data_IF_801496472276
#
_entry.id   IF_801496472276
#
_cell.length_a   1.000
_cell.length_b   1.000
_cell.length_c   1.000
_cell.angle_alpha   90.00
_cell.angle_beta   90.00
_cell.angle_gamma   90.00
#
_symmetry.space_group_name_H-M   'P 1'
#
loop_
_entity.id
_entity.type
_entity.pdbx_description
1 polymer ?
#
# COMPACT_ATOMS: atom_id res chain seq x y z
N UNK A 1 0.13 7.13 61.69
CA UNK A 1 0.59 7.85 60.87
C UNK A 1 1.45 6.84 59.73
N UNK A 2 1.15 6.06 58.87
CA UNK A 2 0.13 5.65 57.98
C UNK A 2 -1.09 6.91 57.33
N UNK A 3 -0.41 7.31 56.19
CA UNK A 3 -0.99 8.03 55.55
C UNK A 3 -0.08 8.31 54.32
N UNK A 4 1.19 8.08 53.93
CA UNK A 4 1.45 8.55 52.82
C UNK A 4 2.21 7.65 51.70
N UNK A 5 1.44 6.98 51.48
CA UNK A 5 1.30 6.02 50.27
C UNK A 5 0.47 6.39 49.40
N UNK A 6 0.15 6.25 48.01
CA UNK A 6 -0.33 5.98 47.35
C UNK A 6 -0.95 7.12 46.01
N UNK A 7 -0.35 8.21 46.34
CA UNK A 7 -0.79 9.60 45.00
C UNK A 7 0.99 9.87 44.91
N UNK A 8 1.64 9.28 44.29
CA UNK A 8 2.85 9.54 43.51
C UNK A 8 2.51 8.56 42.27
N UNK A 9 3.00 9.09 40.91
CA UNK A 9 3.56 8.29 39.92
C UNK A 9 2.83 6.94 39.35
N UNK A 10 1.70 7.89 38.58
CA UNK A 10 0.95 7.34 37.59
C UNK A 10 0.83 8.63 36.56
N UNK A 11 1.10 9.12 36.42
CA UNK A 11 1.17 10.11 35.04
C UNK A 11 2.27 8.77 34.06
N UNK A 12 1.44 8.33 33.80
CA UNK A 12 1.44 6.94 32.20
C UNK A 12 1.70 8.24 31.39
N UNK A 13 2.84 8.74 31.02
CA UNK A 13 3.44 8.94 29.53
C UNK A 13 2.61 8.16 28.77
N UNK A 14 1.81 8.65 28.03
CA UNK A 14 1.22 7.60 26.79
C UNK A 14 1.83 8.73 25.65
N UNK A 15 3.15 8.32 25.81
CA UNK A 15 3.26 8.52 24.29
C UNK A 15 3.00 7.54 23.24
N UNK A 16 1.87 8.97 22.42
CA UNK A 16 1.30 8.97 21.18
C UNK A 16 2.57 8.24 20.17
N UNK A 17 2.61 6.80 20.20
CA UNK A 17 3.32 6.52 18.94
C UNK A 17 3.36 7.23 17.52
N UNK A 18 3.31 8.77 17.57
CA UNK A 18 3.22 9.02 16.59
C UNK A 18 4.35 9.91 16.02
N UNK A 19 4.76 10.03 13.67
CA UNK A 19 5.78 10.65 14.10
C UNK A 19 6.33 11.99 14.01
N UNK A 20 7.33 12.28 14.50
CA UNK A 20 7.76 13.50 14.61
C UNK A 20 7.97 14.58 13.34
N UNK A 21 7.88 13.87 12.35
CA UNK A 21 7.29 14.65 10.92
C UNK A 21 6.79 13.38 10.23
N UNK A 22 5.72 14.29 9.73
CA UNK A 22 4.88 13.05 8.43
C UNK A 22 4.84 13.74 7.00
N UNK A 23 5.07 13.86 6.25
CA UNK A 23 5.20 13.95 4.69
C UNK A 23 4.62 13.41 3.79
N UNK A 24 3.93 13.50 3.25
CA UNK A 24 3.07 12.77 2.67
C UNK A 24 3.49 13.45 0.68
N UNK A 25 3.61 12.48 -0.06
CA UNK A 25 3.82 12.82 -1.77
C UNK A 25 2.22 12.22 -2.50
N UNK A 26 1.70 13.20 -2.48
CA UNK A 26 0.73 12.63 -3.96
C UNK A 26 0.82 12.88 -5.21
N UNK A 27 0.98 11.40 -5.90
CA UNK A 27 1.44 11.80 -7.40
C UNK A 27 0.75 11.93 -8.14
N UNK A 28 0.50 13.12 -9.33
CA UNK A 28 -0.63 12.92 -10.22
C UNK A 28 0.33 12.10 -11.90
N UNK A 29 -0.99 11.91 -12.48
CA UNK A 29 -0.69 11.48 -13.66
C UNK A 29 -0.24 12.49 -14.48
N UNK A 30 0.66 12.04 -15.79
CA UNK A 30 1.17 13.55 -16.54
C UNK A 30 -0.22 14.13 -16.96
N UNK A 31 -0.38 15.43 -17.23
CA UNK A 31 -1.47 16.01 -17.85
C UNK A 31 -1.29 15.63 -19.66
N UNK A 32 -1.81 14.60 -20.02
CA UNK A 32 -2.22 14.42 -21.32
C UNK A 32 -3.58 15.12 -22.15
N UNK A 33 -3.81 16.31 -21.29
CA UNK A 33 -5.24 17.52 -22.52
C UNK A 33 -4.36 17.88 -23.18
N UNK A 34 -2.70 17.87 -23.20
CA UNK A 34 -2.19 18.76 -24.70
C UNK A 34 -2.40 17.75 -25.61
N UNK A 35 -2.27 16.53 -25.44
CA UNK A 35 -2.44 15.44 -26.53
C UNK A 35 -2.89 15.36 -27.27
N UNK A 36 -4.15 15.32 -26.88
CA UNK A 36 -5.56 14.52 -27.63
C UNK A 36 -6.02 16.09 -28.28
N UNK A 37 -5.37 17.38 -28.10
CA UNK A 37 -5.57 18.77 -28.89
C UNK A 37 -5.17 18.44 -29.88
N UNK A 38 -3.55 17.80 -29.97
CA UNK A 38 -2.41 17.53 -31.24
C UNK A 38 -2.76 16.92 -32.25
N UNK A 39 -3.84 15.78 -32.14
CA UNK A 39 -4.47 14.76 -32.55
C UNK A 39 -5.55 15.36 -33.85
N UNK A 40 -5.09 15.58 -34.85
CA UNK A 40 -5.91 15.72 -36.04
C UNK A 40 -6.67 14.55 -36.31
N UNK A 41 -7.75 14.53 -36.16
CA UNK A 41 -8.74 13.20 -36.70
C UNK A 41 -9.88 12.84 -35.36
N UNK A 42 -10.59 12.82 -35.72
CA UNK A 42 -11.58 12.27 -35.01
C UNK A 42 -11.53 11.20 -34.69
N UNK A 43 -11.32 10.83 -33.24
CA UNK A 43 -10.98 9.27 -32.39
C UNK A 43 -12.24 9.22 -31.91
N UNK A 44 -13.31 8.73 -32.73
CA UNK A 44 -14.30 7.66 -32.28
C UNK A 44 -13.80 7.13 -31.19
N UNK A 45 -14.00 7.55 -29.81
CA UNK A 45 -13.73 6.46 -29.00
C UNK A 45 -14.85 5.19 -29.10
N UNK A 46 -14.57 4.28 -29.64
CA UNK A 46 -15.44 3.09 -29.78
C UNK A 46 -14.51 2.39 -28.99
N UNK A 47 -14.34 2.31 -27.44
CA UNK A 47 -14.07 1.60 -26.83
C UNK A 47 -14.11 0.39 -27.43
N UNK A 48 -12.93 -1.17 -27.64
CA UNK A 48 -13.09 -2.06 -27.39
C UNK A 48 -13.49 -2.27 -26.14
N UNK A 49 -14.35 -2.32 -25.69
CA UNK A 49 -15.08 -3.28 -24.60
C UNK A 49 -13.85 -4.41 -25.07
N UNK A 50 -12.90 -4.96 -24.40
CA UNK A 50 -12.42 -6.49 -24.76
C UNK A 50 -13.38 -7.25 -23.52
N UNK A 51 -14.88 -7.27 -24.28
CA UNK A 51 -15.21 -8.59 -23.81
C UNK A 51 -14.34 -9.42 -24.78
N UNK A 52 -13.31 -10.50 -24.13
CA UNK A 52 -12.72 -11.16 -24.79
C UNK A 52 -13.87 -12.32 -24.65
N UNK A 53 -14.37 -12.76 -25.71
CA UNK A 53 -15.30 -13.66 -26.16
C UNK A 53 -14.43 -15.13 -25.92
N UNK A 54 -14.56 -15.09 -24.59
CA UNK A 54 -13.77 -16.75 -23.90
C UNK A 54 -15.14 -17.21 -24.48
N UNK A 55 -15.15 -18.12 -25.31
CA UNK A 55 -15.79 -19.05 -25.45
C UNK A 55 -15.62 -19.75 -24.02
N UNK A 56 -16.80 -20.48 -23.76
CA UNK A 56 -17.20 -20.78 -22.71
C UNK A 56 -16.11 -22.53 -22.16
N UNK A 57 -15.50 -22.40 -21.13
CA UNK A 57 -14.85 -23.73 -21.29
C UNK A 57 -15.70 -24.82 -20.43
N UNK A 58 -15.43 -25.56 -21.27
CA UNK A 58 -16.26 -27.07 -20.52
C UNK A 58 -15.82 -27.75 -19.41
N UNK A 59 -16.40 -27.80 -18.26
CA UNK A 59 -15.74 -28.28 -17.11
C UNK A 59 -17.32 -29.34 -15.94
N UNK A 60 -17.29 -30.51 -16.36
CA UNK A 60 -18.07 -31.35 -15.54
C UNK A 60 -19.01 -31.28 -16.94
N UNK A 61 -20.69 -31.45 -16.42
CA UNK A 61 -21.70 -31.49 -16.94
C UNK A 61 -22.13 -30.19 -17.20
N UNK A 62 -21.37 -28.93 -17.30
CA UNK A 62 -21.30 -27.64 -17.78
C UNK A 62 -19.96 -27.14 -18.31
N UNK A 63 -20.31 -25.49 -18.09
CA UNK A 63 -19.25 -24.84 -18.83
C UNK A 63 -18.90 -23.54 -17.94
N UNK A 64 -17.89 -23.53 -17.92
CA UNK A 64 -17.53 -21.90 -16.96
C UNK A 64 -17.12 -21.16 -18.14
N UNK A 65 -18.23 -20.13 -17.98
CA UNK A 65 -17.76 -18.24 -18.39
C UNK A 65 -17.33 -17.44 -17.54
N UNK A 66 -16.18 -16.96 -17.84
CA UNK A 66 -15.52 -16.10 -16.77
C UNK A 66 -16.55 -14.95 -16.00
N UNK A 67 -17.26 -14.32 -16.89
CA UNK A 67 -18.58 -13.35 -16.51
C UNK A 67 -19.44 -13.86 -15.58
N UNK A 68 -20.05 -15.32 -16.26
CA UNK A 68 -21.38 -15.75 -15.66
C UNK A 68 -21.35 -16.68 -14.71
N UNK A 69 -19.93 -17.21 -14.11
CA UNK A 69 -19.53 -18.37 -13.63
C UNK A 69 -20.22 -19.39 -14.45
N UNK A 70 -20.22 -20.70 -13.72
CA UNK A 70 -20.84 -21.86 -14.45
C UNK A 70 -22.07 -22.22 -14.81
N UNK A 71 -22.40 -22.66 -16.06
CA UNK A 71 -23.67 -23.15 -16.77
C UNK A 71 -23.83 -24.27 -17.06
N UNK A 72 -24.63 -24.87 -16.77
CA UNK A 72 -24.87 -26.02 -16.50
C UNK A 72 -25.87 -26.70 -17.99
N UNK A 73 -25.84 -27.53 -18.45
CA UNK A 73 -25.76 -28.13 -20.34
C UNK A 73 -27.13 -28.28 -19.71
N UNK A 74 -28.49 -27.62 -20.89
CA UNK A 74 -29.65 -27.86 -20.81
C UNK A 74 -30.78 -29.46 -21.01
N UNK A 75 -29.50 -29.92 -21.07
CA UNK A 75 -29.78 -31.50 -21.42
C UNK A 75 -30.33 -32.76 -19.94
N UNK A 76 -30.23 -32.24 -19.36
CA UNK A 76 -29.81 -32.97 -17.55
C UNK A 76 -30.75 -31.75 -16.98
N UNK A 77 -32.52 -31.60 -17.20
CA UNK A 77 -33.33 -31.47 -16.31
C UNK A 77 -33.83 -32.69 -15.80
N UNK A 78 -33.39 -32.93 -14.71
CA UNK A 78 -33.70 -33.95 -13.61
C UNK A 78 -33.37 -33.33 -12.21
N UNK A 79 -33.99 -32.55 -11.82
CA UNK A 79 -34.81 -32.59 -10.02
C UNK A 79 -33.46 -32.73 -9.32
N UNK A 80 -32.58 -31.70 -8.97
CA UNK A 80 -32.45 -31.66 -6.97
C UNK A 80 -32.63 -29.98 -7.09
N UNK A 81 -33.20 -29.79 -5.93
CA UNK A 81 -32.94 -28.77 -5.36
C UNK A 81 -31.74 -28.32 -4.52
N UNK A 82 -30.48 -27.99 -5.06
CA UNK A 82 -29.77 -27.34 -4.33
C UNK A 82 -29.93 -26.15 -2.81
N UNK A 83 -30.16 -26.87 -2.09
CA UNK A 83 -30.28 -25.83 -0.83
C UNK A 83 -28.73 -24.68 -1.35
N UNK A 84 -29.60 -23.38 -1.37
CA UNK A 84 -28.66 -22.10 -0.41
C UNK A 84 -28.55 -22.09 0.67
N UNK A 85 -27.10 -22.59 0.80
CA UNK A 85 -26.39 -22.30 1.92
C UNK A 85 -26.13 -21.25 1.34
N UNK A 86 -26.45 -19.93 1.73
CA UNK A 86 -25.92 -19.05 2.24
C UNK A 86 -24.49 -18.59 2.17
N UNK A 87 -23.13 -18.08 1.44
CA UNK A 87 -21.86 -17.78 1.47
C UNK A 87 -22.07 -17.50 2.66
N UNK A 88 -21.40 -18.23 3.56
CA UNK A 88 -20.84 -17.80 5.30
C UNK A 88 -19.67 -17.19 4.54
N UNK A 89 -19.55 -15.32 4.61
CA UNK A 89 -18.59 -14.84 4.64
C UNK A 89 -17.20 -15.12 5.45
N UNK A 90 -16.84 -15.93 4.74
CA UNK A 90 -15.21 -16.39 5.20
C UNK A 90 -14.49 -15.24 5.06
N UNK A 91 -14.73 -14.31 6.45
CA UNK A 91 -13.52 -13.31 6.52
C UNK A 91 -12.41 -14.10 6.55
N UNK A 92 -11.50 -13.62 5.25
CA UNK A 92 -10.14 -14.47 5.20
C UNK A 92 -9.72 -13.87 5.86
N UNK A 93 -9.20 -13.37 7.46
CA UNK A 93 -8.17 -12.35 7.73
C UNK A 93 -6.62 -12.02 6.93
N UNK A 94 -6.37 -11.17 6.38
CA UNK A 94 -5.49 -11.09 5.50
C UNK A 94 -4.23 -11.20 6.44
N UNK A 95 -3.80 -12.58 6.69
CA UNK A 95 -2.27 -12.25 7.65
C UNK A 95 -1.61 -11.18 7.20
N UNK A 96 -1.37 -9.84 7.95
CA UNK A 96 -0.01 -9.25 7.86
C UNK A 96 1.47 -9.79 8.14
N UNK A 97 2.33 -10.23 7.28
CA UNK A 97 3.69 -10.40 7.86
C UNK A 97 4.10 -9.91 9.19
N UNK A 98 3.54 -8.26 9.07
CA UNK A 98 4.02 -7.50 10.44
C UNK A 98 3.64 -7.38 11.73
N UNK A 99 2.15 -8.29 11.50
CA UNK A 99 1.44 -8.66 12.63
C UNK A 99 1.81 -10.50 13.01
N UNK A 100 2.48 -11.00 12.49
CA UNK A 100 2.74 -12.39 12.76
C UNK A 100 3.44 -12.71 14.38
N UNK A 101 4.08 -11.54 15.02
CA UNK A 101 4.59 -11.23 16.00
C UNK A 101 4.20 -11.62 17.52
N UNK A 102 3.27 -12.85 17.23
CA UNK A 102 2.82 -13.58 18.33
C UNK A 102 2.62 -14.94 18.50
N UNK A 103 3.38 -15.58 17.75
CA UNK A 103 3.16 -17.41 17.53
C UNK A 103 4.24 -17.06 19.05
N UNK A 104 3.88 -17.49 20.56
CA UNK A 104 4.42 -17.92 21.88
C UNK A 104 5.65 -18.94 21.42
N UNK A 105 6.75 -18.77 21.22
CA UNK A 105 7.66 -20.08 20.98
C UNK A 105 7.97 -20.26 22.43
N UNK A 106 7.43 -20.68 23.11
CA UNK A 106 7.21 -21.61 24.18
C UNK A 106 7.68 -23.31 24.02
N UNK A 107 8.95 -23.15 24.59
CA UNK A 107 9.60 -24.55 24.09
C UNK A 107 8.21 -25.66 24.56
N UNK A 108 8.08 -26.18 23.65
CA UNK A 108 7.06 -27.86 23.97
C UNK A 108 5.77 -27.63 23.13
N UNK A 109 5.56 -26.78 21.88
CA UNK A 109 4.45 -26.85 21.18
C UNK A 109 4.87 -27.00 20.10
N UNK A 110 3.60 -27.59 19.51
CA UNK A 110 4.14 -28.49 17.98
C UNK A 110 4.29 -27.35 16.93
N UNK A 111 4.05 -26.22 16.86
CA UNK A 111 4.41 -24.96 16.31
C UNK A 111 6.27 -24.66 16.17
N UNK A 112 6.46 -25.16 16.85
CA UNK A 112 8.55 -24.56 17.34
C UNK A 112 8.86 -24.57 15.61
N UNK A 113 8.39 -26.00 15.43
CA UNK A 113 9.10 -25.86 13.69
C UNK A 113 8.88 -24.54 12.80
N UNK A 114 8.00 -23.75 12.63
CA UNK A 114 7.64 -22.66 11.98
C UNK A 114 8.62 -21.37 12.80
N UNK A 115 8.80 -21.70 14.47
CA UNK A 115 9.75 -20.45 14.87
C UNK A 115 11.29 -20.31 14.29
N UNK A 116 11.28 -20.62 13.02
CA UNK A 116 12.54 -21.33 12.78
C UNK A 116 13.16 -19.53 12.37
N UNK A 117 14.53 -19.04 13.28
CA UNK A 117 15.26 -17.84 12.78
C UNK A 117 14.40 -16.74 12.61
N UNK A 118 13.49 -16.49 13.27
CA UNK A 118 13.17 -15.24 13.77
C UNK A 118 14.49 -14.73 14.07
N UNK A 119 15.72 -14.36 13.46
CA UNK A 119 16.71 -13.43 14.31
C UNK A 119 16.02 -12.21 14.52
N UNK A 120 16.25 -11.86 15.99
CA UNK A 120 15.98 -10.47 16.11
C UNK A 120 17.17 -9.26 15.34
N UNK A 121 16.12 -9.06 14.48
CA UNK A 121 17.07 -8.69 13.75
C UNK A 121 17.07 -6.48 14.96
N UNK A 122 18.65 -6.70 14.49
CA UNK A 122 18.52 -5.43 15.99
C UNK A 122 18.05 -4.05 14.90
N UNK A 123 16.40 -4.03 14.89
CA UNK A 123 15.59 -2.78 14.89
C UNK A 123 15.62 -1.64 15.70
N UNK A 124 16.78 -1.26 15.55
CA UNK A 124 17.20 0.04 15.60
C UNK A 124 16.53 1.56 15.33
N UNK A 125 15.36 1.45 15.11
CA UNK A 125 14.38 2.09 14.61
C UNK A 125 14.70 2.65 13.42
N UNK A 126 15.05 2.97 12.41
CA UNK A 126 15.12 3.94 11.50
C UNK A 126 14.87 5.35 11.94
N UNK A 127 16.09 6.16 11.18
CA UNK A 127 15.56 7.69 11.38
C UNK A 127 14.85 8.13 10.72
N UNK A 128 14.49 7.65 9.50
CA UNK A 128 13.87 7.86 8.19
C UNK A 128 12.60 6.41 7.76
N UNK A 129 11.63 6.76 7.52
CA UNK A 129 11.05 5.84 6.83
C UNK A 129 10.26 6.44 5.87
N UNK A 130 10.84 5.40 4.64
CA UNK A 130 9.43 5.73 3.22
C UNK A 130 9.11 4.80 3.01
N UNK A 131 6.94 5.03 2.84
CA UNK A 131 6.33 4.01 2.56
C UNK A 131 5.86 4.32 0.67
N UNK A 132 6.27 3.29 0.31
CA UNK A 132 5.83 3.12 -1.70
C UNK A 132 4.79 2.23 -1.32
N UNK A 133 3.45 3.49 -1.87
CA UNK A 133 2.17 2.79 -2.45
C UNK A 133 2.46 1.65 -3.79
N UNK A 134 1.94 0.57 -3.87
CA UNK A 134 2.13 -0.52 -4.96
C UNK A 134 1.11 -0.84 -5.16
N UNK A 135 -0.68 0.06 -4.92
CA UNK A 135 -1.56 -0.42 -5.19
C UNK A 135 -1.89 -0.64 -6.75
N UNK A 136 -2.32 -0.99 -7.48
CA UNK A 136 -3.35 -1.30 -9.06
C UNK A 136 -3.25 0.51 -9.56
N UNK A 137 -3.91 1.28 -9.14
CA UNK A 137 -3.72 3.01 -9.54
C UNK A 137 -2.86 3.36 -9.72
N UNK A 138 -1.94 3.45 -9.02
CA UNK A 138 -0.03 4.18 -9.06
C UNK A 138 0.00 3.47 -10.64
N UNK A 139 0.03 2.59 -11.63
CA UNK A 139 -0.06 2.00 -12.75
C UNK A 139 -0.38 3.42 -13.96
N UNK A 140 -1.14 4.10 -13.25
CA UNK A 140 -2.11 5.32 -14.61
C UNK A 140 -0.84 6.62 -14.04
N UNK A 141 -0.46 6.53 -12.93
CA UNK A 141 0.67 7.86 -12.92
C UNK A 141 2.12 7.18 -13.44
N UNK A 142 2.72 6.55 -12.64
CA UNK A 142 4.21 6.10 -12.73
C UNK A 142 4.15 4.91 -13.71
N UNK A 143 3.39 4.88 -15.17
CA UNK A 143 3.65 4.12 -16.28
C UNK A 143 5.03 3.96 -16.85
N UNK A 144 5.54 3.13 -17.06
CA UNK A 144 6.70 2.53 -17.75
C UNK A 144 6.91 0.86 -18.48
N UNK A 145 7.66 0.91 -19.89
CA UNK A 145 7.51 0.21 -20.41
C UNK A 145 8.49 -1.10 -20.00
N UNK A 146 9.19 -1.15 -19.38
CA UNK A 146 10.52 -1.93 -18.59
C UNK A 146 9.30 -1.71 -17.06
N UNK A 147 9.54 -3.15 -16.73
CA UNK A 147 9.00 -3.52 -15.50
C UNK A 147 9.55 -3.69 -14.22
N UNK A 148 10.64 -3.61 -14.32
CA UNK A 148 11.93 -3.47 -13.15
C UNK A 148 11.75 -1.58 -13.24
N UNK A 149 11.39 -0.87 -14.06
CA UNK A 149 11.76 0.51 -14.09
C UNK A 149 10.86 2.06 -13.41
N UNK A 150 11.08 2.34 -12.68
CA UNK A 150 9.72 3.38 -12.28
C UNK A 150 10.37 4.31 -11.49
N UNK A 151 9.48 5.82 -11.70
CA UNK A 151 9.72 7.17 -10.95
C UNK A 151 9.98 6.85 -9.57
N UNK A 152 8.99 6.12 -8.65
CA UNK A 152 9.08 5.45 -7.55
C UNK A 152 10.24 4.84 -7.35
N UNK A 153 10.56 3.90 -7.76
CA UNK A 153 11.98 3.39 -7.54
C UNK A 153 13.57 4.55 -7.56
N UNK A 154 13.52 5.41 -8.77
CA UNK A 154 14.70 6.53 -8.70
C UNK A 154 14.33 7.46 -8.02
N UNK A 155 13.33 7.13 -7.15
CA UNK A 155 12.91 8.39 -6.07
C UNK A 155 13.54 7.49 -4.83
N UNK A 156 13.54 6.63 -4.75
CA UNK A 156 14.10 5.83 -3.54
C UNK A 156 15.53 5.63 -4.04
N UNK A 157 15.99 5.28 -4.74
CA UNK A 157 17.83 5.31 -4.87
C UNK A 157 18.07 6.73 -4.89
N UNK A 158 17.50 7.69 -5.41
CA UNK A 158 18.16 8.81 -5.36
C UNK A 158 18.43 9.61 -3.91
N UNK A 159 17.15 9.26 -3.14
CA UNK A 159 17.10 9.55 -1.29
C UNK A 159 17.87 8.92 -1.22
N UNK A 160 17.92 7.52 -0.83
CA UNK A 160 19.32 6.73 -0.21
C UNK A 160 20.81 7.25 -0.44
N UNK A 161 20.79 7.89 -1.96
CA UNK A 161 22.35 8.14 -2.17
C UNK A 161 22.53 9.79 -1.65
N UNK A 162 21.24 10.24 -1.18
CA UNK A 162 21.31 11.44 -0.76
C UNK A 162 21.42 11.54 0.76
N UNK A 163 20.86 10.27 1.23
CA UNK A 163 20.74 10.71 2.81
C UNK A 163 21.71 9.29 3.44
N UNK A 164 22.74 9.52 3.05
CA UNK A 164 23.57 8.36 3.53
C UNK A 164 24.04 8.36 4.54
N UNK A 165 24.10 9.53 5.74
CA UNK A 165 23.81 9.94 6.92
C UNK A 165 23.08 9.27 7.84
N UNK A 166 22.08 9.02 7.57
CA UNK A 166 20.91 8.03 8.60
C UNK A 166 20.15 6.94 8.14
N UNK A 167 19.77 5.73 9.05
CA UNK A 167 19.02 4.52 8.66
C UNK A 167 18.13 4.95 7.72
N UNK A 168 17.69 4.78 6.35
CA UNK A 168 16.32 4.73 6.06
C UNK A 168 16.13 3.46 5.58
N UNK A 169 14.50 3.29 6.48
CA UNK A 169 13.73 2.37 6.32
C UNK A 169 12.93 2.42 5.07
N UNK A 170 12.87 1.15 4.65
CA UNK A 170 11.98 1.12 3.26
C UNK A 170 10.67 0.28 2.87
N UNK A 171 9.31 0.64 2.66
CA UNK A 171 8.23 -0.24 3.50
C UNK A 171 7.02 -0.09 1.86
N UNK A 172 7.05 -0.87 1.36
CA UNK A 172 5.57 -0.98 0.55
C UNK A 172 4.63 -1.18 1.13
N UNK A 173 3.71 -0.46 0.78
CA UNK A 173 1.91 -0.87 1.15
C UNK A 173 1.03 -1.23 -0.07
N UNK A 174 -0.04 -1.56 0.49
CA UNK A 174 -1.39 -1.30 -0.13
C UNK A 174 -2.46 -2.01 0.66
N UNK A 175 -2.98 -3.31 1.02
CA UNK A 175 -3.90 -3.72 2.33
C UNK A 175 -3.07 -4.46 3.14
N UNK A 176 -1.86 -4.62 2.98
CA UNK A 176 -0.87 -4.39 4.13
C UNK A 176 0.50 -3.70 3.89
N UNK A 177 1.22 -3.48 4.74
CA UNK A 177 2.39 -2.89 5.05
C UNK A 177 3.45 -3.80 5.06
N UNK A 178 4.39 -4.38 4.46
CA UNK A 178 5.70 -5.01 3.97
C UNK A 178 6.75 -4.21 4.00
N UNK A 179 8.28 -4.73 4.75
CA UNK A 179 9.05 -4.30 4.49
C UNK A 179 9.72 -4.79 3.17
N UNK A 180 10.57 -3.57 1.94
CA UNK A 180 11.28 -3.64 1.17
C UNK A 180 12.00 -5.12 0.95
N UNK A 181 11.92 -5.48 -0.26
CA UNK A 181 12.88 -6.83 -0.42
C UNK A 181 13.90 -6.34 -1.33
N UNK A 182 13.35 -6.34 -2.63
CA UNK A 182 14.33 -5.78 -3.71
C UNK A 182 14.09 -4.27 -3.84
N UNK A 183 14.63 -3.20 -4.96
CA UNK A 183 13.97 -2.36 -5.57
C UNK A 183 13.05 -2.17 -6.88
N UNK A 184 13.00 -3.57 -7.49
CA UNK A 184 12.22 -4.27 -8.56
C UNK A 184 10.48 -3.98 -7.97
N UNK A 185 10.47 -4.48 -6.66
CA UNK A 185 9.20 -4.62 -5.77
C UNK A 185 8.33 -3.50 -5.78
N UNK A 186 9.60 -1.94 -5.99
CA UNK A 186 8.54 -0.91 -5.50
C UNK A 186 7.89 -0.48 -7.12
N UNK A 187 7.98 -1.27 -8.01
CA UNK A 187 7.38 -0.77 -9.72
C UNK A 187 6.17 -2.01 -9.32
N UNK A 188 5.66 -3.13 -8.60
CA UNK A 188 4.25 -3.54 -8.58
C UNK A 188 3.64 -3.10 -8.69
N UNK A 189 2.38 -3.22 -9.09
CA UNK A 189 0.99 -2.30 -9.18
C UNK A 189 -0.24 -3.42 -9.09
N UNK A 190 -0.62 -3.60 -8.10
CA UNK A 190 -1.94 -4.58 -7.67
C UNK A 190 -2.30 -3.96 -5.78
N UNK A 191 -3.28 -4.86 -6.23
CA UNK A 191 -4.05 -4.68 -5.10
C UNK A 191 -4.82 -3.61 -4.88
N UNK A 192 -5.29 -2.72 -3.84
CA UNK A 192 -6.29 -1.50 -3.48
C UNK A 192 -5.94 -1.15 -1.95
N UNK A 193 -5.64 -0.06 -1.97
CA UNK A 193 -5.91 0.58 -0.44
C UNK A 193 -6.60 0.53 0.55
N UNK A 194 -6.09 0.56 2.06
CA UNK A 194 -6.67 0.80 3.04
C UNK A 194 -6.83 1.81 3.41
N UNK A 195 -7.46 2.82 3.25
CA UNK A 195 -6.97 4.13 4.05
C UNK A 195 -6.93 3.92 5.76
N UNK A 196 -7.85 3.17 6.13
CA UNK A 196 -8.13 2.91 7.64
C UNK A 196 -7.02 2.36 8.38
N UNK A 197 -6.57 1.01 7.69
CA UNK A 197 -5.22 0.63 8.34
C UNK A 197 -4.05 1.39 8.17
N UNK A 198 -4.37 2.33 6.55
CA UNK A 198 -3.08 3.16 6.42
C UNK A 198 -3.01 4.75 7.56
N UNK A 199 -4.11 4.85 8.15
CA UNK A 199 -4.00 5.91 8.89
C UNK A 199 -3.42 5.08 10.54
N UNK A 200 -4.16 4.18 10.82
CA UNK A 200 -3.59 3.39 11.53
C UNK A 200 -1.72 3.08 11.83
N UNK A 201 -1.36 2.66 10.50
CA UNK A 201 -0.11 2.33 10.24
C UNK A 201 0.39 4.08 10.85
N UNK A 202 0.23 5.10 10.48
CA UNK A 202 0.95 6.51 10.69
C UNK A 202 0.58 6.36 11.99
N UNK A 203 -0.46 6.53 12.62
CA UNK A 203 -0.65 6.36 14.19
C UNK A 203 0.40 5.83 15.14
N UNK A 204 0.72 4.21 14.48
CA UNK A 204 1.37 3.61 15.39
C UNK A 204 2.61 3.41 15.14
N UNK A 205 3.22 4.44 14.05
CA UNK A 205 4.52 4.45 14.06
C UNK A 205 5.86 5.29 14.64
N UNK A 206 6.74 4.87 15.34
CA UNK A 206 7.43 5.42 15.82
C UNK A 206 8.91 5.89 15.60
N UNK A 207 8.68 6.50 14.30
CA UNK A 207 9.80 7.00 13.66
C UNK A 207 9.98 8.62 12.95
N UNK A 208 11.56 8.53 13.58
CA UNK A 208 11.81 10.50 13.52
C UNK A 208 10.82 11.33 12.15
N UNK A 209 11.33 10.67 11.15
CA UNK A 209 10.44 10.90 9.49
C UNK A 209 10.08 10.36 8.98
N UNK A 210 8.39 10.01 8.65
CA UNK A 210 7.79 9.26 7.61
C UNK A 210 7.77 9.88 6.62
N UNK A 211 8.18 9.36 5.28
CA UNK A 211 7.74 9.98 4.04
C UNK A 211 6.93 9.52 3.27
N UNK A 212 5.82 9.18 2.98
CA UNK A 212 4.57 8.71 2.41
C UNK A 212 4.11 8.84 0.81
N UNK A 213 4.78 8.20 -0.46
CA UNK A 213 4.25 8.05 -1.68
C UNK A 213 3.46 7.55 -1.87
N UNK A 214 1.80 8.25 -2.58
CA UNK A 214 1.19 8.13 -3.31
C UNK A 214 0.15 8.33 -4.41
N UNK A 215 -0.67 8.25 -5.38
CA UNK A 215 -1.43 8.66 -6.05
C UNK A 215 -2.08 9.94 -5.44
N UNK A 216 -2.50 10.62 -6.40
CA UNK A 216 -3.58 11.68 -6.14
C UNK A 216 -4.75 11.14 -5.67
N UNK A 217 -5.14 10.06 -6.20
CA UNK A 217 -6.49 9.60 -6.25
C UNK A 217 -7.12 9.08 -4.40
N UNK A 218 -5.47 8.58 -3.82
CA UNK A 218 -5.99 8.26 -2.50
C UNK A 218 -6.43 9.72 -1.62
N UNK A 219 -6.31 10.71 -1.82
CA UNK A 219 -6.26 12.07 -1.00
C UNK A 219 -8.07 12.16 -1.05
N UNK A 220 -8.42 11.47 -0.08
CA UNK A 220 -9.92 11.37 0.38
C UNK A 220 -10.14 12.42 1.36
N UNK A 221 -11.17 13.05 1.68
CA UNK A 221 -11.85 14.21 2.47
C UNK A 221 -11.20 13.87 3.54
N UNK A 222 -11.10 12.34 3.85
CA UNK A 222 -11.39 12.17 5.33
C UNK A 222 -9.90 11.47 5.68
N UNK A 223 -8.72 11.31 4.79
CA UNK A 223 -7.70 11.61 4.41
C UNK A 223 -7.18 12.62 4.82
N UNK A 224 -7.15 13.60 4.16
CA UNK A 224 -7.08 15.09 4.28
C UNK A 224 -7.09 15.59 5.52
N UNK A 225 -8.61 15.56 6.35
CA UNK A 225 -8.79 16.11 7.66
C UNK A 225 -8.01 15.25 8.67
N UNK A 226 -7.23 14.01 8.34
CA UNK A 226 -6.20 13.44 9.11
C UNK A 226 -4.99 13.63 8.97
N UNK A 227 -4.35 14.09 7.95
CA UNK A 227 -3.24 14.60 7.47
C UNK A 227 -2.89 16.03 8.28
N UNK A 228 -3.92 16.75 7.97
CA UNK A 228 -3.98 18.54 8.58
C UNK A 228 -3.96 18.44 10.13
N UNK A 229 -4.55 18.01 10.97
CA UNK A 229 -5.49 17.75 11.88
C UNK A 229 -3.58 17.40 12.76
N UNK A 230 -3.09 16.33 12.02
CA UNK A 230 -1.65 15.90 12.27
C UNK A 230 -0.42 16.74 11.81
N UNK A 231 -0.49 18.32 11.76
CA UNK A 231 0.47 18.85 11.04
C UNK A 231 1.55 18.44 9.55
N UNK A 232 0.67 17.56 9.26
CA UNK A 232 1.34 17.02 7.84
C UNK A 232 1.72 17.74 6.70
N UNK A 233 3.05 17.13 6.28
CA UNK A 233 3.81 18.03 4.65
C UNK A 233 3.15 17.20 3.88
N UNK A 234 2.00 18.00 2.73
CA UNK A 234 1.43 17.19 1.73
C UNK A 234 2.12 17.89 0.65
N UNK A 235 2.70 17.48 -0.14
CA UNK A 235 3.20 18.00 -1.19
C UNK A 235 2.59 17.28 -2.49
N UNK A 236 2.04 17.36 -3.59
CA UNK A 236 1.31 16.91 -4.80
C UNK A 236 -0.88 17.53 -4.24
N UNK A 237 -1.69 16.81 -5.11
CA UNK A 237 -2.88 16.87 -4.93
C UNK A 237 -3.25 18.41 -5.24
N UNK A 238 -3.97 19.24 -4.64
CA UNK A 238 -4.44 20.76 -4.70
C UNK A 238 -3.15 21.95 -4.59
N UNK A 239 -2.13 21.42 -4.13
CA UNK A 239 -0.54 22.88 -4.27
C UNK A 239 0.76 22.97 -4.66
N UNK A 240 0.63 21.77 -5.49
CA UNK A 240 0.97 21.87 -7.17
C UNK A 240 1.23 20.44 -7.65
N UNK A 241 1.34 20.28 -9.05
CA UNK A 241 1.57 18.84 -9.64
C UNK A 241 3.32 17.98 -9.42
N UNK A 242 3.16 17.04 -8.63
CA UNK A 242 4.11 16.19 -8.26
C UNK A 242 3.52 15.39 -9.15
N UNK A 243 4.19 15.40 -10.13
CA UNK A 243 4.35 14.53 -12.00
C UNK A 243 5.49 13.78 -11.62
N UNK A 244 5.45 12.50 -12.47
CA UNK A 244 6.55 11.41 -11.90
C UNK A 244 7.64 11.87 -12.25
N UNK A 245 7.97 13.20 -13.30
CA UNK A 245 9.40 13.22 -13.46
C UNK A 245 10.01 14.57 -12.87
N UNK A 246 8.82 15.01 -11.53
CA UNK A 246 9.67 15.90 -10.68
C UNK A 246 9.79 15.34 -9.47
N UNK A 247 9.82 13.90 -9.17
CA UNK A 247 10.01 13.05 -7.93
C UNK A 247 11.18 13.12 -8.06
N UNK A 248 12.50 13.22 -9.14
CA UNK A 248 13.90 13.09 -9.06
C UNK A 248 14.44 14.28 -8.43
N UNK A 249 13.91 15.08 -8.41
CA UNK A 249 13.87 16.49 -7.58
C UNK A 249 13.82 16.58 -6.06
N UNK A 250 12.28 15.85 -6.37
CA UNK A 250 11.87 16.09 -4.67
C UNK A 250 12.53 15.42 -3.62
N UNK A 251 13.28 13.94 -4.54
CA UNK A 251 14.11 13.36 -3.94
C UNK A 251 15.33 14.02 -3.41
N UNK A 252 15.98 14.80 -3.88
CA UNK A 252 17.13 15.08 -3.99
C UNK A 252 17.38 16.39 -2.89
N UNK A 253 16.17 17.05 -2.86
CA UNK A 253 15.64 18.45 -2.12
C UNK A 253 15.35 17.80 -0.43
N UNK A 254 14.66 16.58 -0.46
CA UNK A 254 14.63 15.54 0.84
C UNK A 254 15.63 15.23 1.26
N UNK A 255 16.53 14.61 0.28
CA UNK A 255 17.50 14.58 0.24
C UNK A 255 18.87 15.14 1.49
N UNK A 256 18.78 16.57 0.87
CA UNK A 256 19.55 17.53 1.30
C UNK A 256 19.04 17.84 3.26
N UNK A 257 17.83 17.78 3.34
CA UNK A 257 17.06 17.66 4.90
C UNK A 257 17.48 16.63 6.07
N UNK A 258 18.25 15.57 5.37
CA UNK A 258 19.01 14.26 6.00
C UNK A 258 20.43 15.28 6.62
N UNK A 259 21.21 15.69 5.88
CA UNK A 259 22.34 16.68 6.03
C UNK A 259 22.35 17.28 7.38
#
# INVERSE_FOLDING_TARGET
MKNILLALFMTSNFTYAFPKKLEVLFVAPPKVSLLLEMLPGEFTMTSPMFALNVECQPMGDGCFHPQLGYIPNEDNKNNSPIKDETPQELKVKTINSMDVDMVNCEKGNYFDIFCGKATKEDTKPSDVEIWVDTSSSMRRVDFSTDLNFCARRTFVENFIKSCSSKKVGISIFDTSKKQMGTFDSLCINHGLNDEGRMKQWIQDSKVEHLIIITDVDELSPSLRSFLEENDAVMRGGDYADVTSDKLKQVALDLGKACK
#
